data_IF_574179185560
#
_entry.id   IF_574179185560
#
_cell.length_a   1.000
_cell.length_b   1.000
_cell.length_c   1.000
_cell.angle_alpha   90.00
_cell.angle_beta   90.00
_cell.angle_gamma   90.00
#
_symmetry.space_group_name_H-M   'P 1'
#
loop_
_entity.id
_entity.type
_entity.pdbx_description
1 polymer ?
#
# COMPACT_ATOMS: atom_id res chain seq x y z
N UNK A 1 -1.54 14.89 -18.10
CA UNK A 1 -0.14 15.35 -17.22
C UNK A 1 -1.08 15.79 -15.53
N UNK A 2 -1.45 16.26 -15.44
CA UNK A 2 -2.87 16.55 -14.15
C UNK A 2 -3.35 15.16 -13.69
N UNK A 3 -3.25 14.27 -14.69
CA UNK A 3 -3.93 13.18 -13.94
C UNK A 3 -3.59 12.27 -12.76
N UNK A 4 -2.42 12.27 -12.57
CA UNK A 4 -1.40 11.37 -11.68
C UNK A 4 -1.85 11.92 -10.24
N UNK A 5 -1.54 13.42 -10.16
CA UNK A 5 -2.01 14.08 -8.65
C UNK A 5 -3.59 14.31 -8.47
N UNK A 6 -4.37 14.22 -9.56
CA UNK A 6 -5.73 14.42 -8.94
C UNK A 6 -6.24 12.94 -8.68
N UNK A 7 -5.50 11.71 -9.38
CA UNK A 7 -5.73 10.39 -9.21
C UNK A 7 -5.52 10.11 -7.46
N UNK A 8 -4.59 10.41 -6.92
CA UNK A 8 -3.34 9.82 -5.53
C UNK A 8 -4.75 11.30 -5.18
N UNK A 9 -5.38 12.28 -5.16
CA UNK A 9 -6.32 13.04 -4.64
C UNK A 9 -7.63 12.72 -4.19
N UNK A 10 -7.91 11.52 -5.39
CA UNK A 10 -9.20 10.66 -5.05
C UNK A 10 -9.22 9.43 -4.30
N UNK A 11 -7.74 8.96 -4.27
CA UNK A 11 -7.89 7.79 -3.20
C UNK A 11 -8.42 7.76 -1.72
N UNK A 12 -8.68 6.71 -1.15
CA UNK A 12 -9.45 6.83 0.35
C UNK A 12 -8.58 7.11 0.96
N UNK A 13 -8.96 7.43 2.15
CA UNK A 13 -7.98 7.56 3.82
C UNK A 13 -7.76 6.37 4.18
N UNK A 14 -6.72 6.59 4.29
CA UNK A 14 -6.29 5.06 5.51
C UNK A 14 -7.49 4.00 6.10
N UNK A 15 -8.51 5.08 6.90
CA UNK A 15 -9.22 4.42 7.80
C UNK A 15 -10.66 3.90 7.02
N UNK A 16 -11.05 4.57 5.57
CA UNK A 16 -12.11 3.84 5.22
C UNK A 16 -11.42 2.91 4.19
N UNK A 17 -9.85 2.45 3.61
CA UNK A 17 -9.82 1.53 3.06
C UNK A 17 -9.62 0.50 4.11
N UNK A 18 -9.13 0.63 5.45
CA UNK A 18 -9.30 -0.37 6.49
C UNK A 18 -10.54 -1.20 7.03
N UNK A 19 -11.55 -0.32 7.26
CA UNK A 19 -12.83 -0.74 7.19
C UNK A 19 -13.90 -0.96 6.36
N UNK A 20 -13.13 -0.95 5.01
CA UNK A 20 -13.72 -1.77 4.21
C UNK A 20 -13.22 -3.10 3.78
N UNK A 21 -12.31 -3.37 4.24
CA UNK A 21 -11.25 -4.60 4.40
C UNK A 21 -11.15 -5.36 5.36
N UNK A 22 -12.49 -6.15 5.62
CA UNK A 22 -12.66 -6.70 7.06
C UNK A 22 -12.51 -8.03 6.82
N UNK A 23 -13.13 -9.40 5.95
CA UNK A 23 -13.31 -10.21 5.65
C UNK A 23 -12.06 -10.75 5.18
N UNK A 24 -10.94 -10.69 5.25
CA UNK A 24 -9.89 -10.50 4.58
C UNK A 24 -9.19 -11.99 4.06
N UNK A 25 -9.33 -13.00 5.07
CA UNK A 25 -8.80 -14.08 4.45
C UNK A 25 -8.98 -14.86 3.58
N UNK A 26 -10.65 -14.93 3.06
CA UNK A 26 -10.54 -15.53 1.54
C UNK A 26 -10.00 -14.92 0.68
N UNK A 27 -9.82 -12.97 0.25
CA UNK A 27 -9.25 -12.72 -0.24
C UNK A 27 -7.62 -12.34 -0.37
N UNK A 28 -7.56 -12.52 0.97
CA UNK A 28 -6.06 -12.96 0.73
C UNK A 28 -5.26 -14.38 0.07
N UNK A 29 -6.15 -15.36 0.99
CA UNK A 29 -5.87 -16.37 -0.24
C UNK A 29 -5.91 -16.45 -1.20
N UNK A 30 -6.53 -16.16 -2.06
CA UNK A 30 -7.36 -16.38 -3.35
C UNK A 30 -5.52 -15.55 -4.35
N UNK A 31 -5.57 -13.87 -3.73
CA UNK A 31 -4.67 -12.87 -4.35
C UNK A 31 -3.20 -13.95 -3.99
N UNK A 32 -2.77 -14.49 -2.59
CA UNK A 32 -1.68 -15.47 -2.69
C UNK A 32 -1.32 -16.41 -3.89
N UNK A 33 -2.40 -16.99 -3.85
CA UNK A 33 -2.56 -18.01 -5.38
C UNK A 33 -2.45 -17.43 -6.79
N UNK A 34 -2.91 -16.08 -6.99
CA UNK A 34 -2.47 -15.75 -8.18
C UNK A 34 -0.99 -15.24 -7.57
N UNK A 35 -0.83 -14.42 -6.78
CA UNK A 35 0.79 -14.02 -6.80
C UNK A 35 1.95 -14.90 -6.80
N UNK A 36 1.31 -15.90 -6.30
CA UNK A 36 2.81 -16.95 -6.35
C UNK A 36 3.09 -17.58 -7.72
N UNK A 37 2.51 -17.33 -8.83
CA UNK A 37 2.39 -17.61 -10.15
C UNK A 37 3.63 -16.60 -10.69
N UNK A 38 3.71 -15.26 -10.34
CA UNK A 38 4.25 -14.33 -10.57
C UNK A 38 6.13 -14.14 -9.66
N UNK A 39 6.55 -15.26 -8.62
CA UNK A 39 7.41 -15.48 -7.92
C UNK A 39 7.34 -14.56 -7.09
N UNK A 40 6.02 -14.43 -6.10
CA UNK A 40 5.98 -13.04 -5.56
C UNK A 40 6.95 -12.13 -5.50
N UNK A 41 7.09 -11.52 -6.75
CA UNK A 41 7.73 -10.03 -6.81
C UNK A 41 7.04 -9.12 -6.51
N UNK A 42 5.58 -9.21 -6.55
CA UNK A 42 4.30 -8.08 -6.33
C UNK A 42 3.67 -8.28 -5.04
N UNK A 43 3.19 -7.71 -3.95
CA UNK A 43 2.52 -7.75 -2.56
C UNK A 43 1.28 -7.30 -2.83
N UNK A 44 0.08 -7.26 -2.30
CA UNK A 44 -0.91 -6.48 -2.05
C UNK A 44 -0.26 -5.47 -1.08
N UNK A 45 -1.67 -4.43 -0.89
CA UNK A 45 -1.34 -3.47 -0.19
C UNK A 45 -2.97 -2.21 -0.27
N UNK A 46 -3.12 -2.01 0.99
CA UNK A 46 -4.09 -1.13 1.24
C UNK A 46 -3.98 0.93 0.38
N UNK A 47 -4.84 0.24 -0.63
CA UNK A 47 -4.88 2.18 -1.47
C UNK A 47 -5.36 3.08 -0.59
N UNK A 48 -4.18 3.77 -0.40
CA UNK A 48 -4.22 5.32 0.36
C UNK A 48 -3.31 5.81 0.12
N UNK A 49 -3.68 7.58 0.39
CA UNK A 49 -2.96 8.75 0.12
C UNK A 49 -2.26 9.12 1.27
N UNK A 50 -1.29 9.60 1.61
CA UNK A 50 -0.87 10.37 2.65
C UNK A 50 -0.71 11.75 2.84
N UNK A 51 -0.91 12.12 2.04
CA UNK A 51 -1.04 13.65 1.44
C UNK A 51 -1.75 14.46 0.48
N UNK A 52 -1.94 15.49 0.19
CA UNK A 52 -2.46 16.35 -0.95
C UNK A 52 -1.27 16.13 -1.95
N UNK A 53 -1.62 16.21 -2.93
CA UNK A 53 -0.46 16.48 -4.04
C UNK A 53 -1.15 17.77 -4.98
N UNK A 54 -0.18 18.50 -5.02
CA UNK A 54 -0.27 19.73 -6.14
C UNK A 54 -0.19 19.31 -7.70
N UNK A 55 -0.68 19.76 -8.53
CA UNK A 55 -1.07 19.72 -10.06
C UNK A 55 0.48 19.20 -10.46
N UNK A 56 1.19 17.95 -11.15
CA UNK A 56 2.13 18.16 -11.59
C UNK A 56 3.54 17.36 -10.23
N UNK A 57 3.23 17.10 -9.14
CA UNK A 57 4.05 16.19 -8.09
C UNK A 57 3.19 14.90 -8.35
N UNK A 58 3.99 13.96 -7.84
CA UNK A 58 3.99 12.48 -7.82
C UNK A 58 4.56 12.24 -6.08
N UNK A 59 3.70 11.11 -5.86
CA UNK A 59 4.32 10.78 -4.68
C UNK A 59 5.78 9.97 -4.60
N UNK A 60 7.09 10.07 -3.94
CA UNK A 60 8.07 9.71 -4.64
C UNK A 60 9.41 9.36 -3.68
N UNK A 61 9.46 7.73 -3.39
CA UNK A 61 9.93 7.46 -2.37
C UNK A 61 11.31 7.54 -2.50
N UNK A 62 12.46 7.58 -1.67
CA UNK A 62 14.04 7.63 -2.00
C UNK A 62 14.52 7.12 -0.45
N UNK A 63 14.65 5.96 -0.35
CA UNK A 63 14.79 5.48 0.88
C UNK A 63 13.97 5.06 2.17
N UNK A 64 13.75 5.82 2.68
CA UNK A 64 13.08 6.00 3.95
C UNK A 64 11.99 6.78 4.51
N UNK A 65 12.06 7.79 3.39
CA UNK A 65 11.31 8.96 2.77
C UNK A 65 10.35 8.80 1.94
N UNK A 66 9.04 9.27 1.86
CA UNK A 66 8.10 9.40 0.27
C UNK A 66 7.53 10.81 0.31
N UNK A 67 8.01 11.36 -0.37
CA UNK A 67 7.21 12.79 -0.30
C UNK A 67 6.74 13.72 -1.69
N UNK A 68 6.01 14.21 -1.60
CA UNK A 68 5.59 15.31 -2.94
C UNK A 68 7.06 15.56 -3.78
N UNK A 69 6.81 15.45 -5.23
CA UNK A 69 8.09 15.66 -5.77
C UNK A 69 7.30 16.30 -7.07
N UNK A 70 7.51 17.69 -7.74
CA UNK A 70 7.46 17.49 -8.94
C UNK A 70 8.45 16.86 -10.45
N UNK A 71 7.09 16.33 -11.10
CA UNK A 71 8.31 15.40 -12.12
C UNK A 71 8.85 16.05 -12.71
N UNK A 72 8.59 17.61 -13.68
CA UNK A 72 9.60 18.38 -14.61
C UNK A 72 11.04 17.82 -13.45
N UNK A 73 11.21 18.41 -11.86
CA UNK A 73 12.46 17.93 -11.33
C UNK A 73 12.94 17.18 -11.00
N UNK A 74 12.31 16.11 -11.64
CA UNK A 74 12.54 14.23 -11.29
C UNK A 74 12.95 13.75 -12.68
N UNK A 75 14.58 13.77 -12.40
CA UNK A 75 15.01 12.72 -13.56
C UNK A 75 14.62 11.37 -13.79
N UNK A 76 14.49 10.92 -12.83
CA UNK A 76 14.41 9.08 -12.66
C UNK A 76 12.99 8.89 -11.72
N UNK A 77 12.05 8.02 -12.21
CA UNK A 77 11.35 7.63 -11.07
C UNK A 77 10.95 6.75 -11.63
N UNK A 78 10.21 5.28 -10.71
CA UNK A 78 9.66 4.15 -11.49
C UNK A 78 8.83 3.90 -10.83
N UNK A 79 7.38 2.98 -11.43
CA UNK A 79 6.37 3.22 -10.42
C UNK A 79 6.36 1.60 -8.91
N UNK A 80 5.43 2.43 -8.26
CA UNK A 80 6.21 1.49 -7.06
C UNK A 80 5.13 0.86 -6.10
N UNK A 81 3.79 1.42 -6.31
CA UNK A 81 2.36 0.84 -6.13
C UNK A 81 1.33 1.24 -7.96
N UNK A 82 0.27 0.26 -7.83
CA UNK A 82 -0.73 0.69 -9.02
C UNK A 82 -2.11 0.05 -8.43
N UNK A 83 -2.66 0.71 -8.87
CA UNK A 83 -4.55 0.42 -8.61
C UNK A 83 -4.83 -1.00 -8.95
N UNK A 84 -6.03 -1.06 -8.74
CA UNK A 84 -6.56 -2.50 -9.60
C UNK A 84 -6.62 -2.32 -10.82
N UNK A 85 -6.98 -1.25 -11.50
CA UNK A 85 -6.75 -0.77 -13.12
C UNK A 85 -5.46 -0.99 -13.64
N UNK A 86 -4.31 -1.02 -13.02
CA UNK A 86 -2.95 -0.90 -13.29
C UNK A 86 -2.17 0.15 -13.20
N UNK A 87 -3.15 1.36 -13.33
CA UNK A 87 -2.82 2.88 -12.71
C UNK A 87 -1.58 2.89 -11.80
N UNK A 88 -0.40 3.14 -11.86
CA UNK A 88 0.62 3.79 -11.37
C UNK A 88 -0.38 4.96 -9.88
N UNK A 89 0.64 5.05 -8.82
CA UNK A 89 0.00 6.34 -8.09
C UNK A 89 0.60 6.81 -6.98
N UNK A 90 1.69 5.54 -6.88
CA UNK A 90 3.00 6.16 -6.26
C UNK A 90 4.62 5.35 -6.65
N UNK A 91 5.70 6.52 -6.67
CA UNK A 91 6.44 6.17 -7.48
C UNK A 91 7.88 5.71 -6.34
N UNK A 92 9.53 5.69 -6.39
CA UNK A 92 10.56 5.28 -6.31
C UNK A 92 11.74 6.05 -7.41
N UNK A 93 12.52 6.07 -6.68
CA UNK A 93 13.63 6.23 -7.58
C UNK A 93 14.79 5.33 -7.69
N UNK A 94 14.15 3.82 -7.71
CA UNK A 94 14.63 2.59 -8.04
C UNK A 94 14.30 1.98 -8.77
N UNK A 95 14.77 1.22 -9.41
CA UNK A 95 14.29 0.49 -10.54
C UNK A 95 13.47 -0.68 -10.14
N UNK A 96 12.10 -0.52 -10.59
CA UNK A 96 11.04 -1.69 -10.56
C UNK A 96 10.45 -2.55 -11.70
N UNK A 97 10.10 -3.75 -11.52
CA UNK A 97 9.19 -3.75 -12.79
C UNK A 97 7.47 -3.83 -12.57
N UNK A 98 7.46 -3.52 -13.96
CA UNK A 98 5.32 -3.03 -13.87
C UNK A 98 5.10 -4.31 -13.95
N UNK A 99 3.76 -4.41 -13.23
CA UNK A 99 3.47 -5.79 -13.33
C UNK A 99 2.34 -6.29 -15.04
N UNK A 100 2.72 -7.89 -15.13
CA UNK A 100 2.34 -7.95 -16.49
C UNK A 100 0.53 -7.67 -16.58
N UNK A 101 0.32 -7.58 -17.65
CA UNK A 101 -1.28 -6.81 -17.81
C UNK A 101 -1.76 -8.43 -17.57
N UNK A 102 -1.20 -9.38 -17.89
CA UNK A 102 -2.54 -10.29 -17.37
C UNK A 102 -2.27 -10.64 -15.55
N UNK A 103 -1.51 -10.06 -14.73
CA UNK A 103 -1.66 -10.03 -13.29
C UNK A 103 -2.61 -8.92 -13.05
N UNK A 104 -2.47 -7.88 -13.88
CA UNK A 104 -3.52 -6.52 -13.44
C UNK A 104 -4.69 -7.25 -13.78
N UNK A 105 -5.07 -7.85 -14.84
CA UNK A 105 -6.89 -8.03 -15.23
C UNK A 105 -7.42 -9.45 -14.66
N UNK A 106 -6.18 -10.69 -14.16
CA UNK A 106 -6.83 -11.41 -12.56
C UNK A 106 -7.26 -10.51 -11.59
N UNK A 107 -6.33 -10.08 -10.96
CA UNK A 107 -5.75 -9.08 -10.01
C UNK A 107 -7.48 -8.05 -10.16
N UNK A 108 -8.05 -7.55 -10.52
CA UNK A 108 -9.19 -6.64 -11.47
C UNK A 108 -10.01 -7.53 -10.61
N UNK A 109 -10.16 -8.41 -11.65
CA UNK A 109 -11.11 -9.09 -11.17
C UNK A 109 -11.76 -9.87 -9.89
N UNK A 110 -10.71 -10.56 -9.08
CA UNK A 110 -10.49 -11.07 -7.97
C UNK A 110 -11.21 -9.78 -7.11
N UNK A 111 -10.98 -8.72 -6.84
CA UNK A 111 -10.86 -7.16 -6.41
C UNK A 111 -12.68 -6.58 -6.65
N UNK A 112 -12.96 -7.04 -7.72
CA UNK A 112 -14.47 -6.45 -8.43
C UNK A 112 -15.49 -7.28 -7.82
N UNK A 113 -15.16 -8.26 -7.69
CA UNK A 113 -15.92 -9.71 -7.18
C UNK A 113 -16.40 -9.61 -5.99
N UNK A 114 -15.38 -8.91 -5.10
CA UNK A 114 -15.05 -8.76 -4.15
C UNK A 114 -15.64 -7.20 -3.76
N UNK A 115 -15.91 -6.38 -4.40
CA UNK A 115 -15.88 -4.95 -3.55
C UNK A 115 -14.76 -4.03 -3.87
N UNK A 116 -13.65 -4.63 -3.69
CA UNK A 116 -12.47 -4.08 -3.18
C UNK A 116 -11.52 -3.01 -4.53
N UNK A 117 -11.92 -3.01 -5.61
CA UNK A 117 -11.29 -2.92 -6.12
C UNK A 117 -10.68 -1.32 -6.32
N UNK A 118 -11.13 -0.67 -5.18
CA UNK A 118 -10.96 1.05 -5.04
C UNK A 118 -9.92 1.35 -3.71
N UNK A 119 -10.16 -0.12 -3.13
CA UNK A 119 -9.36 -0.57 -1.53
C UNK A 119 -8.07 -1.32 -1.72
N UNK A 120 -7.74 -1.95 -2.52
CA UNK A 120 -6.64 -3.35 -2.95
C UNK A 120 -6.28 -2.37 -4.21
N UNK A 121 -4.63 -2.32 -3.77
CA UNK A 121 -3.51 -2.39 -4.77
C UNK A 121 -2.32 -3.28 -4.97
N UNK A 122 -1.86 -3.23 -6.04
CA UNK A 122 -0.19 -4.02 -5.73
C UNK A 122 1.01 -2.93 -5.66
N UNK A 123 1.55 -3.49 -5.10
CA UNK A 123 2.73 -3.05 -5.11
C UNK A 123 4.56 -4.44 -5.19
N UNK A 124 5.42 -2.74 -5.79
CA UNK A 124 6.55 -4.33 -5.63
C UNK A 124 7.43 -4.21 -4.71
N UNK A 125 7.25 -5.59 -4.33
CA UNK A 125 8.30 -6.30 -3.60
C UNK A 125 9.43 -5.35 -3.34
N UNK A 126 10.18 -5.12 -2.49
CA UNK A 126 11.61 -4.62 -2.07
C UNK A 126 12.20 -5.81 -1.05
N UNK A 127 13.38 -5.96 -1.47
CA UNK A 127 14.24 -7.05 -0.31
C UNK A 127 13.93 -8.30 -0.59
N UNK A 128 14.47 -9.45 -0.09
CA UNK A 128 14.49 -10.78 0.22
C UNK A 128 13.73 -10.95 1.33
N UNK A 129 13.18 -12.46 1.34
CA UNK A 129 12.94 -12.85 2.46
C UNK A 129 13.35 -12.55 4.12
N UNK A 130 13.84 -12.05 4.23
CA UNK A 130 14.62 -11.35 5.53
C UNK A 130 14.35 -10.01 6.17
N UNK A 131 13.89 -9.32 4.97
CA UNK A 131 13.39 -7.96 4.82
C UNK A 131 12.39 -7.49 6.34
N UNK A 132 12.83 -6.69 7.39
CA UNK A 132 11.80 -6.12 8.07
C UNK A 132 10.55 -6.11 7.76
N UNK A 133 9.71 -6.22 8.97
CA UNK A 133 8.28 -5.37 8.73
C UNK A 133 8.75 -3.67 9.17
N UNK A 134 7.86 -3.12 8.38
CA UNK A 134 7.84 -1.58 8.77
C UNK A 134 6.80 -0.90 9.20
N UNK A 135 6.68 0.37 9.55
CA UNK A 135 6.01 1.04 10.19
C UNK A 135 5.89 2.71 9.48
N UNK A 136 4.78 3.03 8.94
CA UNK A 136 4.84 4.22 8.16
C UNK A 136 4.22 5.26 9.23
N UNK A 137 4.50 6.65 8.93
CA UNK A 137 3.69 7.91 9.62
C UNK A 137 3.97 9.42 8.20
N UNK A 138 2.71 9.59 9.37
CA UNK A 138 2.42 11.71 8.12
C UNK A 138 3.32 12.20 8.75
N UNK A 139 4.51 12.99 8.58
CA UNK A 139 4.71 14.29 9.03
C UNK A 139 4.31 15.64 8.25
N UNK A 140 3.51 16.24 8.52
CA UNK A 140 3.18 17.30 6.99
C UNK A 140 2.88 16.44 5.73
N UNK A 141 3.42 17.02 5.20
CA UNK A 141 3.67 16.16 3.35
C UNK A 141 4.38 14.62 2.95
N UNK A 142 4.87 14.41 4.37
CA UNK A 142 6.04 13.54 4.23
C UNK A 142 5.65 12.57 4.92
N UNK A 143 6.21 11.10 4.04
CA UNK A 143 5.56 9.88 4.60
C UNK A 143 7.00 9.54 5.08
N UNK A 144 6.99 8.55 5.97
CA UNK A 144 8.83 8.39 6.45
C UNK A 144 8.45 6.54 7.19
N UNK A 145 9.46 6.33 6.54
CA UNK A 145 9.27 4.75 7.39
C UNK A 145 10.08 3.98 8.21
N UNK A 146 9.93 3.33 9.15
CA UNK A 146 11.35 2.31 9.73
C UNK A 146 11.18 1.23 9.77
N UNK A 147 11.73 0.52 10.30
CA UNK A 147 11.75 -0.93 11.26
C UNK A 147 10.51 -0.34 12.51
N UNK A 148 9.62 -1.16 12.26
CA UNK A 148 8.89 -1.80 13.24
C UNK A 148 9.64 -2.36 14.89
N UNK A 149 9.42 -1.35 16.10
CA UNK A 149 9.80 -1.84 17.31
C UNK A 149 8.75 -2.53 18.26
N UNK A 150 8.91 -2.83 19.05
CA UNK A 150 7.72 -3.94 19.95
C UNK A 150 7.39 -2.46 20.88
N UNK A 151 7.76 -1.38 20.51
CA UNK A 151 6.57 0.24 21.40
C UNK A 151 6.15 0.25 20.13
N UNK A 152 6.18 -0.22 19.17
CA UNK A 152 5.17 0.12 17.93
C UNK A 152 3.91 -0.42 17.61
N UNK A 153 4.05 -1.97 18.14
CA UNK A 153 2.85 -2.99 18.28
C UNK A 153 1.85 -2.30 19.39
N UNK A 154 2.30 -1.43 20.52
CA UNK A 154 1.23 -1.02 21.54
C UNK A 154 0.38 -0.18 20.92
N UNK A 155 0.55 0.44 19.45
CA UNK A 155 -0.42 1.27 19.17
C UNK A 155 -1.05 1.24 18.09
N UNK A 156 -1.65 0.09 18.20
CA UNK A 156 -2.49 -0.71 17.32
C UNK A 156 -2.53 -0.06 16.16
N UNK A 157 -1.32 -0.24 14.90
CA UNK A 157 -1.08 0.41 13.74
C UNK A 157 -2.12 -0.43 12.60
N UNK A 158 -2.45 0.03 11.74
CA UNK A 158 -2.98 -0.81 10.48
C UNK A 158 -1.94 -1.67 9.76
N UNK A 159 -2.45 -2.72 9.58
CA UNK A 159 -1.65 -3.56 8.51
C UNK A 159 -2.37 -3.39 7.09
N UNK A 160 -1.18 -2.65 6.53
CA UNK A 160 -1.41 -2.02 4.94
C UNK A 160 -0.82 -2.68 3.47
N UNK A 161 0.30 -3.41 4.15
CA UNK A 161 0.42 -3.98 3.09
C UNK A 161 0.91 -5.93 3.81
N UNK A 162 1.07 -6.91 2.41
CA UNK A 162 1.18 -8.38 2.61
C UNK A 162 1.85 -8.36 1.86
N UNK A 163 3.02 -9.27 2.08
CA UNK A 163 4.09 -10.06 1.66
C UNK A 163 3.89 -11.84 1.47
N UNK A 164 3.37 -12.10 0.20
CA UNK A 164 2.79 -13.88 0.77
C UNK A 164 4.16 -15.19 0.34
N UNK A 165 5.35 -13.96 -0.16
CA UNK A 165 7.07 -14.52 -0.21
C UNK A 165 7.12 -15.03 0.88
N UNK A 166 7.68 -14.19 1.78
CA UNK A 166 7.69 -14.39 3.64
C UNK A 166 7.89 -15.82 4.01
N UNK A 167 6.57 -16.79 3.88
CA UNK A 167 6.54 -17.50 4.73
C UNK A 167 5.89 -18.77 3.99
N UNK A 168 5.85 -19.76 4.54
CA UNK A 168 4.58 -20.87 3.73
C UNK A 168 3.38 -20.15 3.25
N UNK A 169 2.56 -20.72 2.03
CA UNK A 169 1.78 -19.92 1.26
C UNK A 169 0.57 -19.51 1.46
N UNK A 170 0.06 -20.21 3.12
CA UNK A 170 -0.84 -20.15 3.95
C UNK A 170 -0.24 -18.84 5.24
N UNK A 171 0.88 -18.52 5.29
CA UNK A 171 1.20 -17.49 6.56
C UNK A 171 1.12 -15.75 5.45
N UNK A 172 0.44 -15.63 5.67
CA UNK A 172 0.16 -13.72 5.19
C UNK A 172 1.11 -13.26 6.60
N UNK A 173 2.19 -12.59 6.27
CA UNK A 173 2.85 -11.70 6.81
C UNK A 173 2.39 -10.32 6.57
N UNK A 174 2.42 -9.48 7.42
CA UNK A 174 1.73 -7.65 7.52
C UNK A 174 3.34 -7.42 7.56
N UNK A 175 3.65 -6.89 6.02
CA UNK A 175 5.46 -5.95 6.02
C UNK A 175 5.41 -4.59 6.68
N UNK A 176 4.01 -4.03 6.46
CA UNK A 176 3.80 -2.55 6.56
C UNK A 176 2.65 -1.89 7.33
N UNK A 177 2.85 -1.15 8.35
CA UNK A 177 2.17 -0.62 9.01
C UNK A 177 1.82 0.75 9.22
N UNK A 178 0.66 1.27 9.16
CA UNK A 178 0.80 3.23 9.02
C UNK A 178 -0.12 3.60 10.37
N UNK A 179 0.13 4.41 11.05
CA UNK A 179 -0.35 5.46 11.82
C UNK A 179 -1.52 6.34 11.70
N UNK A 180 -2.65 5.53 11.83
CA UNK A 180 -3.89 6.17 11.80
C UNK A 180 -3.78 7.63 12.03
N UNK A 181 -3.32 8.10 13.37
CA UNK A 181 -3.06 9.96 13.78
C UNK A 181 -2.44 10.32 12.88
N UNK A 182 -1.81 10.47 11.73
CA UNK A 182 -0.89 11.26 10.88
C UNK A 182 -1.66 11.44 9.82
N UNK A 183 -1.69 10.09 8.71
CA UNK A 183 -2.66 10.26 7.56
C UNK A 183 -3.34 11.52 6.86
N UNK A 184 -3.65 11.75 5.81
CA UNK A 184 -4.89 12.91 5.06
C UNK A 184 -5.27 13.30 6.02
N UNK A 185 -6.54 12.26 6.61
CA UNK A 185 -7.59 12.33 7.40
C UNK A 185 -7.74 11.99 8.49
N UNK A 186 -6.63 12.74 10.03
CA UNK A 186 -7.10 12.70 10.92
C UNK A 186 -8.57 12.60 11.93
N UNK A 187 -9.37 11.76 11.42
CA UNK A 187 -10.54 11.27 12.29
C UNK A 187 -10.23 10.52 13.62
N UNK A 188 -10.20 11.35 14.37
CA UNK A 188 -9.73 11.19 15.78
C UNK A 188 -10.63 10.18 16.08
N UNK A 189 -10.44 8.77 15.69
CA UNK A 189 -11.71 7.43 15.66
C UNK A 189 -11.42 7.62 17.69
N UNK A 190 -12.81 7.78 17.97
CA UNK A 190 -13.35 7.42 19.39
C UNK A 190 -13.72 6.21 19.07
N UNK A 191 -13.07 4.79 19.63
CA UNK A 191 -13.08 4.07 19.87
C UNK A 191 -13.46 2.76 18.34
N UNK A 192 -12.20 2.29 18.15
CA UNK A 192 -11.88 1.13 17.28
C UNK A 192 -12.38 0.05 18.21
N UNK A 193 -13.59 -0.47 17.81
CA UNK A 193 -14.05 -1.88 18.10
C UNK A 193 -13.27 -2.98 17.46
N UNK A 194 -12.26 -3.31 18.56
CA UNK A 194 -11.27 -4.36 18.30
C UNK A 194 -12.28 -6.20 17.92
N UNK A 195 -11.51 -5.97 16.25
CA UNK A 195 -12.46 -7.40 16.48
C UNK A 195 -11.42 -8.86 16.80
N UNK A 196 -11.72 -8.70 18.50
CA UNK A 196 -10.94 -9.87 18.96
C UNK A 196 -11.98 -10.97 18.44
N UNK A 197 -11.78 -12.17 17.86
CA UNK A 197 -12.56 -13.17 17.80
C UNK A 197 -12.94 -13.80 19.29
N UNK A 198 -14.46 -14.29 19.33
CA UNK A 198 -14.81 -14.91 20.49
C UNK A 198 -14.54 -16.08 20.31
#
# INVERSE_FOLDING_TARGET
>A
MAEVASLYNSLPTLGEADEQFVDREAILRALATLLAQYEYAFGLCLVHAHCKLAEGEIMLASGNISQPKLMEHTSTFYPERWLSTGDPYEFTVRRTEKPPTELIDEFQRIVEDAKLQDILGLYHIDGGKEAPAIIEWTEGRTNLTREITDDDKTGEPIQTAWDFGRGDPVTMSCTIYCDQRTTRSSSVHKGTRSHVKS
#
